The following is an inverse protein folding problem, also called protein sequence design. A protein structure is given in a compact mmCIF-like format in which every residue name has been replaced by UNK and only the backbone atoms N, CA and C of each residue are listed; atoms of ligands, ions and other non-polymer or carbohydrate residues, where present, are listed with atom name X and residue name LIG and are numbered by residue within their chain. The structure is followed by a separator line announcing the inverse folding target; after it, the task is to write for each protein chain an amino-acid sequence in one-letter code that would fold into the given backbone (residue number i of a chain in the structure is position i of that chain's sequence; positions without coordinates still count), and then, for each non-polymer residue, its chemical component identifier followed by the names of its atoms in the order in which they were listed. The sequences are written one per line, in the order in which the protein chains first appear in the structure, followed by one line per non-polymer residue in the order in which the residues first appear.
data_IF_732472396349
#
_entry.id   IF_732472396349
#
_cell.length_a   1.000
_cell.length_b   1.000
_cell.length_c   1.000
_cell.angle_alpha   90.00
_cell.angle_beta   90.00
_cell.angle_gamma   90.00
#
_symmetry.space_group_name_H-M   'P 1'
#
loop_
_entity.id
_entity.type
_entity.pdbx_description
1 polymer ?
#
# COMPACT_ATOMS: atom_id res chain seq x y z
N UNK A 1 -24.20 -8.22 -0.08
CA UNK A 1 -23.98 -6.67 -1.01
C UNK A 1 -22.61 -7.56 -1.21
N UNK A 2 -22.40 -7.28 -2.55
CA UNK A 2 -20.57 -7.65 -3.15
C UNK A 2 -19.89 -6.53 -2.07
N UNK A 3 -18.78 -7.74 -1.86
CA UNK A 3 -17.73 -7.40 -0.92
C UNK A 3 -16.92 -6.49 -2.14
N UNK A 4 -16.34 -5.09 -1.47
CA UNK A 4 -15.82 -3.73 -1.55
C UNK A 4 -14.77 -3.37 -0.93
N UNK A 5 -13.93 -3.11 -1.27
CA UNK A 5 -12.62 -2.48 -0.43
C UNK A 5 -12.09 -0.73 -0.98
N UNK A 6 -12.07 0.07 0.10
CA UNK A 6 -12.09 0.89 -0.21
C UNK A 6 -10.59 1.74 0.66
N UNK A 7 -9.89 2.84 -0.11
CA UNK A 7 -8.51 3.25 0.11
C UNK A 7 -9.07 4.54 0.43
N UNK A 8 -7.96 5.15 1.37
CA UNK A 8 -7.83 6.57 1.25
C UNK A 8 -6.16 7.13 1.32
N UNK A 9 -6.47 8.47 1.40
CA UNK A 9 -4.66 9.23 1.41
C UNK A 9 -4.98 10.91 2.11
N UNK A 10 -4.51 11.41 2.94
CA UNK A 10 -4.51 12.77 3.35
C UNK A 10 -3.78 13.41 3.05
N UNK A 11 -3.91 14.88 2.63
CA UNK A 11 -3.04 15.34 2.22
C UNK A 11 -2.96 16.64 2.39
N UNK A 12 -1.97 17.27 2.70
CA UNK A 12 -2.22 19.46 2.31
C UNK A 12 -3.00 20.20 1.50
N UNK A 13 -3.73 20.54 1.30
CA UNK A 13 -4.60 21.54 0.28
C UNK A 13 -3.13 22.17 -0.18
N UNK A 14 -2.37 22.71 0.50
CA UNK A 14 -1.06 23.45 -0.15
C UNK A 14 0.61 23.30 0.70
N UNK A 15 1.77 23.74 0.08
CA UNK A 15 2.72 23.88 0.62
C UNK A 15 2.70 24.41 2.76
N UNK A 16 2.00 25.56 2.56
CA UNK A 16 1.80 26.24 4.10
C UNK A 16 0.94 25.13 4.99
N UNK A 17 0.32 23.99 4.34
CA UNK A 17 -0.54 23.18 5.46
C UNK A 17 -1.31 23.83 5.78
N UNK A 18 -2.48 24.58 5.00
CA UNK A 18 -3.60 25.39 5.29
C UNK A 18 -5.06 24.60 6.00
N UNK A 19 -4.75 23.40 5.18
CA UNK A 19 -6.08 22.83 5.48
C UNK A 19 -5.75 21.58 4.63
N UNK A 20 -6.61 20.15 5.60
CA UNK A 20 -6.18 18.99 4.93
C UNK A 20 -7.09 18.44 4.21
N UNK A 21 -6.63 17.41 2.60
CA UNK A 21 -7.79 17.03 1.71
C UNK A 21 -7.73 15.75 2.26
N UNK A 22 -9.18 14.94 1.78
CA UNK A 22 -8.94 13.63 2.04
C UNK A 22 -9.47 12.92 0.63
N UNK A 23 -8.71 12.25 -0.07
CA UNK A 23 -9.02 11.67 -1.15
C UNK A 23 -9.60 9.70 -0.75
N UNK A 24 -10.22 9.75 -1.55
CA UNK A 24 -10.89 8.22 -1.20
C UNK A 24 -11.43 7.36 -2.32
N UNK A 25 -10.96 6.23 -2.13
CA UNK A 25 -10.74 4.97 -4.01
C UNK A 25 -11.51 4.17 -3.36
N UNK A 26 -12.72 3.70 -4.12
CA UNK A 26 -13.55 3.05 -3.74
C UNK A 26 -13.63 1.37 -5.01
N UNK A 27 -13.28 0.63 -4.54
CA UNK A 27 -12.90 -0.62 -5.73
C UNK A 27 -14.23 -1.87 -5.32
N UNK A 28 -14.49 -2.62 -6.75
CA UNK A 28 -15.00 -3.74 -6.87
C UNK A 28 -13.91 -4.97 -7.00
N UNK A 29 -13.99 -5.96 -6.03
CA UNK A 29 -13.01 -6.71 -5.92
C UNK A 29 -12.70 -7.38 -7.27
N UNK A 30 -12.28 -7.83 -7.87
CA UNK A 30 -11.59 -8.25 -8.80
C UNK A 30 -10.31 -9.11 -8.87
N UNK A 31 -10.37 -10.50 -8.84
CA UNK A 31 -9.86 -11.87 -8.67
C UNK A 31 -8.55 -11.67 -9.53
N UNK A 32 -7.52 -11.52 -8.53
CA UNK A 32 -5.94 -11.08 -9.20
C UNK A 32 -5.56 -9.81 -9.09
N UNK A 33 -6.42 -8.77 -9.18
CA UNK A 33 -6.54 -7.36 -8.91
C UNK A 33 -6.24 -6.76 -7.86
N UNK A 34 -5.55 -6.13 -7.29
CA UNK A 34 -5.28 -5.39 -6.22
C UNK A 34 -4.65 -4.05 -6.76
N UNK A 35 -4.48 -2.78 -5.84
CA UNK A 35 -4.25 -1.47 -5.68
C UNK A 35 -3.38 -1.09 -4.31
N UNK A 36 -2.29 -0.59 -4.83
CA UNK A 36 -1.37 0.26 -4.27
C UNK A 36 -1.32 1.75 -3.97
N UNK A 37 -1.42 2.26 -2.59
CA UNK A 37 -0.99 3.59 -2.72
C UNK A 37 0.01 3.57 -1.72
N UNK A 38 1.02 5.33 -2.05
CA UNK A 38 1.95 5.69 -1.41
C UNK A 38 1.89 7.11 -1.31
N UNK A 39 2.31 7.69 -0.56
CA UNK A 39 2.89 9.03 -0.08
C UNK A 39 3.39 9.68 -1.40
N UNK A 40 4.48 9.68 -1.51
CA UNK A 40 5.25 10.63 -3.01
C UNK A 40 5.60 9.66 -4.41
N UNK A 41 5.10 10.47 -5.53
CA UNK A 41 4.90 10.62 -6.78
C UNK A 41 6.57 9.99 -6.96
N UNK A 42 7.72 10.54 -6.35
CA UNK A 42 9.21 10.08 -6.36
C UNK A 42 10.17 10.65 -5.63
N UNK A 43 11.02 10.86 -5.62
CA UNK A 43 12.38 11.31 -5.01
C UNK A 43 12.11 13.21 -5.63
N UNK A 44 12.14 13.75 -4.44
CA UNK A 44 12.52 14.86 -5.04
C UNK A 44 12.77 16.20 -3.66
N UNK A 45 12.74 17.39 -3.47
CA UNK A 45 12.84 18.33 -1.72
C UNK A 45 11.94 19.78 -2.82
N UNK A 46 11.13 20.01 -2.01
CA UNK A 46 10.33 19.31 -0.86
C UNK A 46 9.76 18.06 -1.79
N UNK A 47 9.50 16.16 -1.32
CA UNK A 47 9.22 14.97 -1.66
C UNK A 47 7.63 15.59 -2.82
N UNK A 48 7.76 15.23 -3.98
CA UNK A 48 6.50 15.44 -4.33
C UNK A 48 5.17 14.82 -4.15
N UNK A 49 4.00 15.06 -3.73
CA UNK A 49 2.98 14.27 -2.68
C UNK A 49 2.46 13.97 -3.90
N UNK A 50 1.99 12.46 -3.44
CA UNK A 50 1.15 11.52 -4.10
C UNK A 50 -0.49 12.06 -5.12
N UNK A 51 -0.05 12.24 -6.70
CA UNK A 51 -1.03 12.29 -7.57
C UNK A 51 -2.01 11.75 -8.15
N UNK A 52 -3.24 11.82 -9.01
CA UNK A 52 -3.52 10.52 -9.66
C UNK A 52 -4.39 9.40 -8.96
N UNK A 53 -4.61 8.73 -9.40
CA UNK A 53 -4.83 7.05 -9.16
C UNK A 53 -4.02 6.11 -8.80
N UNK A 54 -4.56 5.59 -7.37
CA UNK A 54 -3.89 4.45 -7.16
C UNK A 54 -3.78 3.17 -8.24
N UNK A 55 -2.06 2.59 -7.85
CA UNK A 55 -1.38 2.21 -9.23
C UNK A 55 -2.14 0.18 -8.54
N UNK A 56 -2.31 -0.31 -10.06
CA UNK A 56 -2.89 -1.61 -9.84
C UNK A 56 -1.69 -2.53 -10.08
N UNK A 57 -1.80 -3.69 -8.87
CA UNK A 57 -0.55 -4.56 -8.59
C UNK A 57 -1.54 -5.86 -8.83
N UNK A 58 -0.68 -7.18 -8.97
CA UNK A 58 -1.39 -8.53 -9.31
C UNK A 58 -1.29 -8.61 -7.85
N UNK A 59 -1.90 -9.35 -7.59
CA UNK A 59 -2.10 -10.07 -6.04
C UNK A 59 -2.16 -11.66 -6.19
N UNK A 60 -0.76 -11.68 -5.65
CA UNK A 60 -0.44 -13.53 -5.91
C UNK A 60 -1.36 -14.15 -4.42
N UNK A 61 -1.76 -15.15 -4.40
CA UNK A 61 -2.47 -15.96 -3.30
C UNK A 61 -1.08 -16.79 -2.71
N UNK A 62 0.64 -16.42 -3.00
CA UNK A 62 1.40 -16.80 -2.38
C UNK A 62 2.06 -15.57 -1.71
N UNK A 63 2.01 -15.57 -0.56
CA UNK A 63 2.19 -14.49 0.56
C UNK A 63 3.97 -14.36 0.86
N UNK A 64 4.67 -15.31 0.72
CA UNK A 64 6.15 -15.54 0.19
C UNK A 64 6.62 -14.90 -0.98
N UNK A 65 5.96 -15.21 -1.75
CA UNK A 65 6.22 -14.37 -3.44
C UNK A 65 5.78 -12.75 -3.41
N UNK A 66 4.52 -12.68 -2.97
CA UNK A 66 4.15 -11.17 -2.89
C UNK A 66 4.89 -10.38 -1.76
N UNK A 67 5.75 -10.99 -0.61
CA UNK A 67 6.21 -10.34 0.24
C UNK A 67 7.31 -10.20 -0.18
N UNK A 68 8.71 -10.86 -1.16
CA UNK A 68 9.65 -10.80 -1.71
C UNK A 68 9.44 -9.54 -2.59
N UNK A 69 8.91 -9.88 -3.52
CA UNK A 69 8.29 -9.15 -4.59
C UNK A 69 8.24 -7.76 -4.33
N UNK A 70 7.36 -6.98 -2.91
CA UNK A 70 7.56 -5.69 -2.27
C UNK A 70 8.42 -4.93 -1.84
N UNK A 71 9.38 -6.26 -1.32
CA UNK A 71 10.52 -6.00 -0.35
C UNK A 71 12.13 -5.71 -1.59
N UNK A 72 11.96 -6.30 -2.47
CA UNK A 72 13.18 -6.27 -3.53
C UNK A 72 12.69 -4.88 -4.47
N UNK A 73 11.54 -4.74 -4.72
CA UNK A 73 11.00 -3.67 -5.51
C UNK A 73 11.28 -1.88 -4.53
N UNK A 74 11.25 -1.67 -3.36
CA UNK A 74 11.38 -0.93 -2.34
C UNK A 74 12.53 -0.41 -3.02
N UNK A 75 12.96 0.80 -2.66
CA UNK A 75 14.67 1.59 -2.45
C UNK A 75 15.44 0.95 -1.63
N UNK A 76 16.68 -0.09 -2.14
CA UNK A 76 17.71 -0.22 -0.61
C UNK A 76 17.66 0.53 0.41
N UNK A 77 18.38 1.46 -0.01
CA UNK A 77 18.88 2.52 0.68
C UNK A 77 18.11 3.03 1.91
N UNK A 78 16.64 3.07 1.37
CA UNK A 78 15.61 3.41 2.54
C UNK A 78 14.62 2.83 2.70
N UNK A 79 14.58 1.10 2.71
CA UNK A 79 13.72 0.41 2.84
C UNK A 79 14.12 -0.02 4.27
N UNK A 80 13.07 0.25 5.27
CA UNK A 80 13.29 -0.49 6.76
C UNK A 80 12.34 -1.29 7.39
N UNK A 81 11.37 -1.33 6.80
CA UNK A 81 10.21 -2.34 7.52
C UNK A 81 9.37 -2.80 6.34
N UNK A 82 8.72 -3.93 6.47
CA UNK A 82 7.80 -4.77 5.77
C UNK A 82 7.40 -5.82 6.58
N UNK A 83 5.83 -5.36 6.58
CA UNK A 83 4.73 -5.77 7.03
C UNK A 83 3.31 -6.50 6.06
N UNK A 84 3.36 -7.83 5.99
CA UNK A 84 2.65 -8.37 4.80
C UNK A 84 1.41 -9.36 5.74
N UNK A 85 0.36 -9.10 5.38
CA UNK A 85 -0.88 -10.11 5.44
C UNK A 85 -2.30 -10.87 5.30
N UNK A 86 -2.15 -12.25 5.35
CA UNK A 86 -3.27 -12.62 4.57
C UNK A 86 -4.34 -12.87 5.48
N UNK A 87 -5.84 -12.81 4.89
CA UNK A 87 -6.79 -12.95 5.76
C UNK A 87 -7.42 -14.15 4.87
N UNK A 88 -7.96 -15.11 6.02
CA UNK A 88 -9.50 -16.24 5.11
C UNK A 88 -10.50 -15.03 4.90
N UNK A 89 -10.78 -15.25 3.57
CA UNK A 89 -11.85 -14.13 3.25
C UNK A 89 -13.27 -15.20 3.70
N UNK A 90 -13.51 -15.86 4.69
CA UNK A 90 -14.83 -16.27 4.82
C UNK A 90 -15.21 -15.99 5.79
N UNK A 91 -14.16 -16.18 6.90
CA UNK A 91 -13.91 -15.88 8.30
C UNK A 91 -13.29 -14.98 8.72
N UNK A 92 -12.12 -14.44 8.36
CA UNK A 92 -11.84 -12.84 8.45
C UNK A 92 -10.38 -13.02 9.60
N UNK A 93 -10.34 -14.25 9.69
CA UNK A 93 -9.08 -14.42 10.65
C UNK A 93 -7.66 -14.43 10.33
N UNK A 94 -7.06 -14.09 10.44
CA UNK A 94 -5.41 -14.45 9.78
C UNK A 94 -4.83 -15.49 9.67
N UNK A 95 -4.45 -15.56 8.22
CA UNK A 95 -4.27 -17.06 7.56
C UNK A 95 -2.58 -17.20 7.51
N UNK A 96 -1.78 -15.75 7.49
CA UNK A 96 -0.34 -15.70 7.69
C UNK A 96 -0.17 -14.53 7.89
N UNK A 97 1.22 -14.20 8.24
CA UNK A 97 2.20 -13.17 8.38
C UNK A 97 2.92 -13.39 7.92
N UNK A 98 4.02 -12.00 7.35
CA UNK A 98 5.11 -11.77 7.24
C UNK A 98 6.04 -10.47 7.67
N UNK A 99 7.00 -10.45 8.62
CA UNK A 99 7.44 -9.34 9.06
C UNK A 99 8.87 -9.08 8.46
N UNK A 100 9.39 -8.09 7.71
CA UNK A 100 10.96 -8.05 7.83
C UNK A 100 11.39 -6.57 8.22
N UNK A 101 12.63 -6.68 8.83
CA UNK A 101 12.86 -5.61 9.35
C UNK A 101 14.34 -5.30 9.21
N UNK A 102 15.25 -4.44 8.66
CA UNK A 102 16.54 -4.35 7.99
C UNK A 102 17.10 -4.28 9.42
N UNK A 103 17.00 -3.98 10.53
CA UNK A 103 17.75 -3.26 11.71
C UNK A 103 17.51 -4.54 12.45
N UNK A 104 16.69 -5.53 12.42
CA UNK A 104 16.48 -7.06 13.50
C UNK A 104 17.86 -7.74 13.49
N UNK A 105 18.05 -7.41 14.60
CA UNK A 105 19.77 -8.57 15.00
C UNK A 105 19.20 -9.92 15.06
#
# INVERSE_FOLDING_TARGET
GAFTYEMSILKSADPEGSACNRFTYDYAPIAGLGHFIHTYMGDGNPLPTFTGEPERVFMSDDIDAFTKEIWESLDEDNKISLVVRYYDAENGTLAAERLINKYTK
#
